data_IF_871604985575
#
_entry.id   IF_871604985575
#
_cell.length_a   1.000
_cell.length_b   1.000
_cell.length_c   1.000
_cell.angle_alpha   90.00
_cell.angle_beta   90.00
_cell.angle_gamma   90.00
#
_symmetry.space_group_name_H-M   'P 1'
#
loop_
_entity.id
_entity.type
_entity.pdbx_description
1 polymer ?
#
# COMPACT_ATOMS: atom_id res chain seq x y z
N UNK A 1 -11.88 -20.42 -12.15
CA UNK A 1 -12.02 -19.24 -11.92
C UNK A 1 -12.30 -18.03 -13.21
N UNK A 2 -13.14 -17.89 -13.99
CA UNK A 2 -12.74 -17.23 -15.57
C UNK A 2 -13.67 -16.00 -15.71
N UNK A 3 -12.60 -15.46 -14.44
CA UNK A 3 -12.92 -13.61 -14.26
C UNK A 3 -12.36 -12.86 -15.71
N UNK A 4 -10.88 -13.70 -16.36
CA UNK A 4 -10.43 -12.29 -17.27
C UNK A 4 -10.94 -12.09 -18.50
N UNK A 5 -11.91 -12.69 -18.57
CA UNK A 5 -13.03 -12.24 -20.13
C UNK A 5 -13.77 -11.14 -19.41
N UNK A 6 -14.47 -11.23 -18.53
CA UNK A 6 -15.42 -10.62 -17.59
C UNK A 6 -15.04 -9.05 -17.27
N UNK A 7 -13.55 -9.46 -16.48
CA UNK A 7 -13.08 -8.13 -15.98
C UNK A 7 -12.31 -7.46 -17.24
N UNK A 8 -12.08 -7.76 -17.96
CA UNK A 8 -11.95 -7.00 -19.79
C UNK A 8 -12.53 -5.49 -19.68
N UNK A 9 -13.64 -6.31 -19.82
CA UNK A 9 -15.01 -5.77 -20.89
C UNK A 9 -15.46 -5.11 -19.76
N UNK A 10 -15.82 -4.75 -18.28
CA UNK A 10 -16.69 -4.23 -17.65
C UNK A 10 -15.86 -3.33 -16.54
N UNK A 11 -15.84 -2.04 -16.54
CA UNK A 11 -15.40 -1.41 -16.26
C UNK A 11 -15.66 -0.52 -14.64
N UNK A 12 -17.07 -1.48 -14.46
CA UNK A 12 -18.11 -1.58 -13.02
C UNK A 12 -16.92 -2.40 -12.50
N UNK A 13 -16.86 -3.72 -12.99
CA UNK A 13 -16.19 -4.59 -12.20
C UNK A 13 -14.95 -4.19 -12.47
N UNK A 14 -14.38 -3.67 -12.81
CA UNK A 14 -12.60 -3.04 -12.42
C UNK A 14 -12.58 -2.01 -11.48
N UNK A 15 -13.68 -1.54 -10.97
CA UNK A 15 -13.79 0.09 -10.29
C UNK A 15 -14.19 -0.96 -8.69
N UNK A 16 -14.79 -1.78 -8.40
CA UNK A 16 -15.25 -2.02 -7.78
C UNK A 16 -13.86 -3.48 -7.14
N UNK A 17 -13.39 -3.61 -8.13
CA UNK A 17 -11.85 -4.87 -7.69
C UNK A 17 -11.03 -3.56 -7.19
N UNK A 18 -10.44 -2.84 -7.69
CA UNK A 18 -9.87 -1.29 -7.14
C UNK A 18 -10.31 -0.60 -5.99
N UNK A 19 -11.70 -0.81 -5.43
CA UNK A 19 -12.10 -0.80 -4.48
C UNK A 19 -12.19 -1.64 -2.95
N UNK A 20 -11.99 -2.83 -3.66
CA UNK A 20 -11.80 -3.85 -2.89
C UNK A 20 -10.23 -4.31 -2.62
N UNK A 21 -9.22 -3.35 -3.17
CA UNK A 21 -7.75 -3.03 -2.53
C UNK A 21 -7.73 -2.23 -1.91
N UNK A 22 -8.69 -1.15 -2.18
CA UNK A 22 -8.48 0.14 -1.32
C UNK A 22 -9.22 -0.49 0.49
N UNK A 23 -10.29 -1.52 0.58
CA UNK A 23 -10.40 -1.32 2.15
C UNK A 23 -9.49 -2.00 3.18
N UNK A 24 -8.25 -2.03 2.74
CA UNK A 24 -7.24 -1.65 3.75
C UNK A 24 -7.01 -0.32 4.21
N UNK A 25 -7.14 0.74 3.60
CA UNK A 25 -7.26 2.33 3.98
C UNK A 25 -7.98 2.23 4.68
N UNK A 26 -8.82 2.09 4.76
CA UNK A 26 -10.32 2.48 5.58
C UNK A 26 -9.81 2.20 7.43
N UNK A 27 -10.37 2.65 8.36
CA UNK A 27 -9.79 2.38 9.63
C UNK A 27 -10.83 1.15 9.88
N UNK A 28 -10.09 0.08 10.56
CA UNK A 28 -10.47 -1.50 10.76
C UNK A 28 -11.66 -1.19 11.51
N UNK A 29 -12.30 -0.34 11.82
CA UNK A 29 -14.21 -0.25 12.51
C UNK A 29 -14.64 -0.31 11.25
N UNK A 30 -14.51 0.05 10.13
CA UNK A 30 -15.54 0.77 9.08
C UNK A 30 -15.46 -0.06 8.03
N UNK A 31 -14.16 -1.22 7.94
CA UNK A 31 -13.80 -2.14 6.92
C UNK A 31 -15.40 -2.86 6.35
N UNK A 32 -16.28 -3.40 7.55
CA UNK A 32 -17.54 -3.96 6.80
C UNK A 32 -18.08 -2.82 6.40
N UNK A 33 -18.57 -1.78 6.56
CA UNK A 33 -19.36 -0.94 6.62
C UNK A 33 -19.08 -0.48 5.06
N UNK A 34 -17.31 -0.20 4.84
CA UNK A 34 -16.84 0.09 3.40
C UNK A 34 -17.24 -0.91 2.57
N UNK A 35 -17.04 -2.54 2.56
CA UNK A 35 -17.41 -3.36 1.98
C UNK A 35 -18.56 -3.66 1.37
N UNK A 36 -19.73 -3.41 2.85
CA UNK A 36 -21.31 -3.30 2.21
C UNK A 36 -21.31 -2.12 1.00
N UNK A 37 -20.90 -1.13 1.65
CA UNK A 37 -21.28 0.09 0.46
C UNK A 37 -20.73 -0.16 -0.83
N UNK A 38 -20.11 -1.03 -0.81
CA UNK A 38 -19.42 -1.61 -2.12
C UNK A 38 -20.71 -2.09 -3.12
N UNK A 39 -20.72 -3.53 -2.01
CA UNK A 39 -21.76 -4.08 -2.71
C UNK A 39 -23.52 -3.57 -3.14
N UNK A 40 -23.52 -2.76 -2.36
CA UNK A 40 -24.77 -1.91 -2.19
C UNK A 40 -25.14 -1.15 -3.93
N UNK A 41 -23.44 -0.67 -4.04
CA UNK A 41 -23.38 -0.05 -4.84
C UNK A 41 -23.76 -0.70 -6.44
N UNK A 42 -23.10 -1.96 -6.30
CA UNK A 42 -23.17 -3.05 -7.25
C UNK A 42 -24.93 -3.14 -8.19
N UNK A 43 -25.04 -3.58 -8.99
CA UNK A 43 -26.53 -4.05 -9.44
C UNK A 43 -26.35 -5.74 -9.27
N UNK A 44 -27.54 -6.24 -9.39
CA UNK A 44 -27.95 -7.18 -9.24
C UNK A 44 -27.02 -8.69 -10.23
N UNK A 45 -27.07 -8.05 -11.41
CA UNK A 45 -25.90 -8.85 -12.57
C UNK A 45 -24.75 -8.85 -12.07
N UNK A 46 -24.13 -7.90 -11.97
CA UNK A 46 -22.61 -7.58 -11.20
C UNK A 46 -22.35 -8.42 -9.80
N UNK A 47 -23.38 -8.13 -9.03
CA UNK A 47 -23.02 -8.80 -7.89
C UNK A 47 -22.81 -10.58 -8.18
N UNK A 48 -24.04 -11.38 -8.78
CA UNK A 48 -23.74 -12.36 -9.66
C UNK A 48 -22.84 -12.59 -9.76
N UNK A 49 -21.79 -12.20 -10.54
CA UNK A 49 -20.78 -12.39 -11.19
C UNK A 49 -19.58 -12.42 -9.96
N UNK A 50 -19.81 -11.29 -8.96
CA UNK A 50 -18.80 -11.06 -7.98
C UNK A 50 -19.30 -11.92 -7.14
N UNK A 51 -20.31 -12.84 -6.88
CA UNK A 51 -20.82 -13.09 -5.36
C UNK A 51 -19.65 -14.26 -4.34
N UNK A 52 -18.95 -15.35 -5.54
CA UNK A 52 -17.90 -15.73 -5.03
C UNK A 52 -16.54 -15.40 -4.64
N UNK A 53 -16.43 -14.27 -5.06
CA UNK A 53 -15.25 -13.38 -4.68
C UNK A 53 -15.62 -12.84 -3.53
N UNK A 54 -17.08 -12.57 -2.86
CA UNK A 54 -17.25 -11.25 -1.87
C UNK A 54 -17.38 -12.52 -0.81
N UNK A 55 -17.49 -13.96 -0.94
CA UNK A 55 -17.76 -15.21 -0.39
C UNK A 55 -16.44 -15.17 0.58
N UNK A 56 -15.77 -15.10 -0.07
CA UNK A 56 -13.98 -15.71 -0.34
C UNK A 56 -13.40 -14.90 0.27
N UNK A 57 -13.66 -12.97 0.15
CA UNK A 57 -12.97 -12.47 0.97
C UNK A 57 -13.68 -12.00 2.08
N UNK A 58 -15.04 -12.36 2.36
CA UNK A 58 -15.39 -12.04 4.20
C UNK A 58 -14.97 -13.24 4.72
N UNK A 59 -14.94 -14.80 3.93
CA UNK A 59 -14.67 -15.80 4.94
C UNK A 59 -12.74 -15.59 4.90
N UNK A 60 -12.20 -15.72 4.47
CA UNK A 60 -10.57 -15.64 4.60
C UNK A 60 -10.05 -14.08 5.03
N UNK A 61 -10.38 -13.34 4.87
CA UNK A 61 -10.25 -12.25 5.04
C UNK A 61 -10.61 -10.85 5.82
N UNK A 62 -12.08 -10.82 5.85
CA UNK A 62 -12.79 -10.56 7.09
C UNK A 62 -12.86 -11.38 8.44
N UNK A 63 -12.74 -13.22 8.43
CA UNK A 63 -12.88 -13.85 9.66
C UNK A 63 -11.61 -14.39 10.25
N UNK A 64 -10.66 -15.12 8.90
CA UNK A 64 -9.59 -16.18 9.21
C UNK A 64 -8.16 -15.21 9.78
N UNK A 65 -8.50 -14.21 8.94
CA UNK A 65 -7.26 -13.01 9.00
C UNK A 65 -7.21 -11.86 9.69
N UNK A 66 -6.55 -11.30 11.31
CA UNK A 66 -7.08 -10.45 11.44
C UNK A 66 -6.59 -9.15 10.83
N UNK A 67 -8.11 -8.26 10.57
CA UNK A 67 -8.12 -7.24 10.10
C UNK A 67 -6.88 -6.56 10.23
N UNK A 68 -6.17 -6.03 11.45
CA UNK A 68 -5.00 -5.54 11.38
C UNK A 68 -3.90 -5.55 10.85
N UNK A 69 -3.56 -7.35 10.22
CA UNK A 69 -2.64 -7.80 9.72
C UNK A 69 -2.10 -7.27 8.66
N UNK A 70 -3.38 -7.05 7.70
CA UNK A 70 -3.41 -6.43 6.08
C UNK A 70 -4.19 -4.78 6.08
N UNK A 71 -4.67 -4.00 7.03
CA UNK A 71 -4.62 -3.01 7.18
C UNK A 71 -3.72 -2.13 7.34
N UNK A 72 -3.52 -1.11 6.31
CA UNK A 72 -2.65 -0.19 6.21
C UNK A 72 -3.18 1.62 6.52
N UNK A 73 -4.31 1.60 7.11
CA UNK A 73 -4.88 2.61 7.78
C UNK A 73 -3.46 3.21 9.17
N UNK A 74 -3.29 4.57 8.95
CA UNK A 74 -2.34 4.59 9.71
C UNK A 74 -0.75 4.03 9.44
N UNK A 75 -0.77 3.25 9.29
CA UNK A 75 0.46 2.86 8.60
C UNK A 75 1.32 3.74 7.99
N UNK A 76 2.59 4.68 8.82
CA UNK A 76 3.38 5.47 7.96
C UNK A 76 4.28 4.61 6.36
N UNK A 77 4.77 3.52 6.74
CA UNK A 77 5.49 3.02 6.01
C UNK A 77 4.45 1.57 5.41
N UNK A 78 4.06 1.50 4.04
CA UNK A 78 2.90 0.20 3.81
C UNK A 78 3.99 -0.86 3.40
N UNK A 79 5.13 -0.65 3.07
CA UNK A 79 5.60 -1.89 2.66
C UNK A 79 7.44 -1.55 3.09
N UNK A 80 7.85 -2.83 3.22
CA UNK A 80 9.01 -3.03 3.27
C UNK A 80 10.64 -2.48 2.22
N UNK A 81 10.14 -1.77 1.14
CA UNK A 81 10.77 -1.08 0.29
C UNK A 81 11.70 -0.50 0.74
N UNK A 82 11.93 0.14 1.80
CA UNK A 82 12.69 1.05 2.30
C UNK A 82 13.71 -0.29 2.75
N UNK A 83 13.93 -0.98 3.47
CA UNK A 83 14.55 -2.24 4.23
C UNK A 83 15.13 -2.72 2.73
N UNK A 84 14.23 -3.85 1.76
CA UNK A 84 14.76 -4.32 0.92
C UNK A 84 15.71 -3.23 -0.14
N UNK A 85 15.07 -1.75 -0.15
CA UNK A 85 16.05 -1.03 -0.54
C UNK A 85 17.74 -0.57 -0.36
N UNK A 86 17.92 -0.80 1.38
CA UNK A 86 19.12 -0.51 2.23
C UNK A 86 19.36 -2.29 1.57
N UNK A 87 18.83 -3.40 1.83
CA UNK A 87 19.58 -4.35 1.86
C UNK A 87 20.15 -4.81 0.17
N UNK A 88 19.34 -4.11 -0.49
CA UNK A 88 19.74 -4.32 -2.51
C UNK A 88 21.69 -3.09 -2.42
N UNK A 89 21.63 -1.96 -1.32
CA UNK A 89 22.75 -0.92 -1.44
C UNK A 89 23.91 -1.23 -0.64
N UNK A 90 23.14 -2.43 0.62
CA UNK A 90 24.09 -2.85 1.25
C UNK A 90 24.92 -4.41 0.72
N UNK A 91 24.31 -4.91 0.12
CA UNK A 91 24.32 -6.65 -0.26
C UNK A 91 25.56 -5.87 -1.62
N UNK A 92 25.05 -4.63 -2.63
CA UNK A 92 26.13 -4.21 -3.60
C UNK A 92 27.27 -3.92 -2.98
N UNK A 93 27.37 -3.00 -1.88
CA UNK A 93 28.57 -2.48 -1.14
C UNK A 93 29.37 -3.96 -0.92
N UNK A 94 28.80 -4.74 -0.14
CA UNK A 94 29.64 -5.91 -0.26
C UNK A 94 30.17 -7.05 -0.91
N UNK A 95 29.38 -7.10 -1.99
CA UNK A 95 29.49 -7.31 -3.17
C UNK A 95 30.32 -8.54 -3.58
N UNK A 96 29.70 -9.47 -2.93
CA UNK A 96 29.76 -10.90 -2.55
C UNK A 96 29.05 -11.91 -1.54
N UNK A 97 28.74 -12.91 -2.15
CA UNK A 97 27.64 -14.04 -1.39
C UNK A 97 28.03 -14.89 -0.01
N UNK A 98 29.31 -14.78 -0.08
CA UNK A 98 29.86 -15.25 1.37
C UNK A 98 31.10 -14.23 1.67
N UNK A 99 30.72 -13.33 2.18
CA UNK A 99 31.93 -12.34 2.84
C UNK A 99 32.69 -13.04 4.02
N UNK A 100 33.99 -12.84 3.98
CA UNK A 100 34.56 -13.43 5.56
C UNK A 100 34.40 -12.08 6.43
N UNK A 101 34.58 -12.61 7.77
CA UNK A 101 34.15 -11.72 8.87
C UNK A 101 34.81 -9.91 8.41
N UNK A 102 36.31 -9.86 8.31
CA UNK A 102 36.64 -9.23 8.40
C UNK A 102 35.81 -7.87 7.28
N UNK A 103 35.70 -8.28 5.94
CA UNK A 103 35.02 -7.71 4.80
C UNK A 103 33.66 -7.05 5.37
N UNK A 104 32.88 -8.02 5.70
CA UNK A 104 31.52 -7.64 6.56
C UNK A 104 31.66 -6.75 7.57
N UNK A 105 32.48 -6.77 8.64
CA UNK A 105 32.95 -5.89 9.57
C UNK A 105 33.32 -3.92 8.79
N UNK A 106 33.98 -4.36 8.06
CA UNK A 106 34.83 -3.08 7.02
C UNK A 106 33.71 -2.11 6.14
N UNK A 107 32.37 -3.24 5.89
CA UNK A 107 31.51 -2.86 5.41
C UNK A 107 30.02 -2.46 6.35
N UNK A 108 30.30 -2.75 7.03
CA UNK A 108 29.16 -2.12 8.20
C UNK A 108 29.75 -1.17 9.01
N UNK A 109 31.13 -1.15 9.71
CA UNK A 109 31.56 0.35 9.42
C UNK A 109 31.42 1.30 8.75
N UNK A 110 31.54 0.83 7.17
CA UNK A 110 31.38 2.38 6.32
C UNK A 110 30.00 2.35 6.27
N UNK A 111 29.28 1.80 6.61
CA UNK A 111 27.81 1.99 6.47
C UNK A 111 27.10 3.10 7.45
N UNK A 112 27.47 2.50 8.38
CA UNK A 112 27.68 3.35 10.22
C UNK A 112 27.92 4.99 9.99
N UNK A 113 29.18 5.01 9.25
CA UNK A 113 29.71 6.20 8.53
C UNK A 113 28.58 7.38 7.41
N UNK A 114 28.40 6.34 6.81
CA UNK A 114 27.77 6.96 5.80
C UNK A 114 26.67 7.37 6.35
N UNK A 115 25.68 6.89 7.41
CA UNK A 115 24.36 6.62 7.89
C UNK A 115 24.66 7.88 9.04
N UNK A 116 25.70 8.08 9.83
CA UNK A 116 26.64 8.98 10.36
C UNK A 116 26.50 10.52 9.94
N UNK A 117 26.87 10.45 8.94
CA UNK A 117 26.68 11.80 7.57
C UNK A 117 25.70 12.07 7.21
N UNK A 118 24.70 11.25 7.07
CA UNK A 118 23.09 11.21 6.30
C UNK A 118 22.76 12.25 7.61
N UNK A 119 22.58 11.63 8.65
CA UNK A 119 22.03 11.98 9.60
C UNK A 119 22.29 13.66 10.09
N UNK A 120 23.61 13.71 10.10
CA UNK A 120 24.04 15.68 10.14
C UNK A 120 23.42 15.99 9.86
N UNK A 121 23.72 15.86 7.79
CA UNK A 121 23.46 16.61 7.27
C UNK A 121 21.63 16.79 7.27
N UNK A 122 20.94 15.94 7.72
CA UNK A 122 19.92 16.31 7.93
C UNK A 122 19.28 17.08 9.13
N UNK A 123 20.08 16.67 10.50
CA UNK A 123 20.32 17.59 11.08
C UNK A 123 20.55 19.67 11.23
N UNK A 124 21.36 19.62 9.97
CA UNK A 124 21.81 20.48 9.81
C UNK A 124 21.10 21.30 9.00
N UNK A 125 20.24 20.51 8.13
CA UNK A 125 18.87 21.51 7.12
C UNK A 125 19.12 21.39 6.06
N UNK A 126 19.84 20.66 5.65
CA UNK A 126 20.32 19.77 4.19
C UNK A 126 18.98 19.11 3.81
N UNK A 127 18.50 19.19 2.71
CA UNK A 127 17.51 18.21 2.20
C UNK A 127 18.07 16.75 1.21
N UNK A 128 18.15 15.63 1.74
CA UNK A 128 17.77 14.42 1.05
C UNK A 128 17.49 14.50 0.02
N UNK A 129 18.01 14.15 -1.54
CA UNK A 129 17.34 13.86 -2.67
C UNK A 129 16.38 12.61 -2.00
N UNK A 130 14.86 12.77 -2.02
CA UNK A 130 14.32 11.46 -2.74
C UNK A 130 13.96 10.94 -3.74
N UNK A 131 14.78 9.37 -3.42
CA UNK A 131 15.01 8.46 -4.74
C UNK A 131 14.04 8.14 -5.98
N UNK A 132 12.08 8.62 -5.77
CA UNK A 132 11.60 8.08 -6.39
C UNK A 132 10.43 9.24 -5.95
N UNK A 133 9.82 10.44 -6.94
CA UNK A 133 9.07 11.32 -7.11
C UNK A 133 7.82 10.51 -7.08
N UNK A 134 7.37 9.56 -8.22
CA UNK A 134 6.02 8.89 -8.11
C UNK A 134 5.58 8.38 -6.78
N UNK A 135 6.40 7.54 -6.22
CA UNK A 135 6.31 7.34 -4.86
C UNK A 135 5.69 8.06 -3.69
N UNK A 136 5.98 9.14 -3.59
CA UNK A 136 6.44 10.38 -3.01
C UNK A 136 4.88 11.45 -3.30
N UNK A 137 4.90 11.20 -4.34
CA UNK A 137 3.43 11.91 -5.10
C UNK A 137 1.98 11.31 -4.70
N UNK A 138 2.23 9.63 -4.48
CA UNK A 138 1.39 9.14 -4.30
C UNK A 138 0.80 8.76 -2.71
N UNK A 139 1.96 9.00 -1.90
CA UNK A 139 2.00 9.03 0.04
C UNK A 139 1.39 10.12 -0.55
N UNK A 140 1.70 11.46 -0.81
CA UNK A 140 1.05 13.40 -0.34
C UNK A 140 -0.41 12.97 -0.97
N UNK A 141 -0.48 12.27 -2.12
CA UNK A 141 -2.26 12.36 -2.49
C UNK A 141 -2.97 10.83 -1.23
N UNK A 142 -2.62 10.07 -1.13
CA UNK A 142 -3.06 9.61 0.30
C UNK A 142 -3.08 9.89 1.44
N UNK A 143 -2.07 10.82 1.93
CA UNK A 143 -2.26 11.51 3.07
C UNK A 143 -2.74 12.27 2.99
N UNK A 144 -3.43 12.88 1.74
CA UNK A 144 -4.26 14.46 1.52
C UNK A 144 -6.05 13.44 2.11
N UNK A 145 -5.96 12.60 0.90
CA UNK A 145 -7.23 11.43 1.32
C UNK A 145 -7.97 11.37 2.98
N UNK A 146 -6.75 10.65 3.46
CA UNK A 146 -6.97 10.59 4.58
C UNK A 146 -7.09 11.50 5.86
N UNK A 147 -6.93 12.62 5.42
CA UNK A 147 -7.15 13.85 6.29
C UNK A 147 -8.51 14.63 5.67
N UNK A 148 -8.78 14.14 4.41
CA UNK A 148 -10.33 14.54 3.83
C UNK A 148 -11.11 14.01 4.70
N UNK A 149 -11.09 12.05 5.33
CA UNK A 149 -11.96 11.40 5.55
C UNK A 149 -11.63 11.57 7.38
N UNK A 150 -10.66 11.90 7.62
CA UNK A 150 -10.77 11.98 8.94
C UNK A 150 -11.74 13.64 9.43
N UNK A 151 -11.75 14.26 8.64
CA UNK A 151 -12.76 15.43 8.88
C UNK A 151 -14.37 15.17 8.57
N UNK A 152 -14.51 13.68 7.63
CA UNK A 152 -15.97 13.28 7.72
C UNK A 152 -16.38 13.92 6.21
N UNK A 153 -15.28 14.37 5.29
CA UNK A 153 -16.07 15.16 4.47
C UNK A 153 -15.97 14.38 2.86
N UNK A 154 -15.71 12.99 3.54
CA UNK A 154 -15.79 11.64 2.03
C UNK A 154 -16.64 10.68 3.23
N UNK A 155 -17.58 10.07 2.64
CA UNK A 155 -17.98 8.95 3.15
C UNK A 155 -16.98 7.73 2.49
N UNK A 156 -17.42 6.41 3.44
CA UNK A 156 -16.67 5.09 3.11
C UNK A 156 -16.17 5.11 1.72
N UNK A 157 -17.80 5.38 1.00
CA UNK A 157 -17.50 4.60 -0.97
C UNK A 157 -16.58 5.80 -1.36
N UNK A 158 -16.75 7.20 -1.34
CA UNK A 158 -16.27 7.63 -2.03
C UNK A 158 -14.97 7.95 -1.75
N UNK A 159 -14.23 7.92 0.05
CA UNK A 159 -12.70 7.18 0.18
C UNK A 159 -12.27 6.42 -0.79
N UNK A 160 -12.84 5.05 -0.40
CA UNK A 160 -12.33 4.14 -1.64
C UNK A 160 -12.29 4.20 -2.74
N UNK A 161 -13.28 4.76 -3.89
CA UNK A 161 -13.56 5.20 -4.88
C UNK A 161 -12.04 6.17 -5.30
N UNK A 162 -11.95 7.36 -4.76
CA UNK A 162 -10.86 8.03 -4.99
C UNK A 162 -9.49 7.44 -4.29
N UNK A 163 -9.14 6.75 -3.94
CA UNK A 163 -8.33 6.23 -2.95
C UNK A 163 -7.86 5.11 -4.24
N UNK A 164 -8.89 4.39 -4.65
CA UNK A 164 -8.35 3.34 -5.69
C UNK A 164 -8.55 3.24 -7.06
N UNK A 165 -9.02 5.20 -7.78
CA UNK A 165 -8.00 6.12 -9.44
C UNK A 165 -6.93 6.38 -8.28
N UNK A 166 -6.39 6.62 -7.67
CA UNK A 166 -5.16 7.01 -7.01
C UNK A 166 -3.98 6.11 -6.91
N UNK A 167 -4.48 4.75 -6.35
CA UNK A 167 -3.74 3.76 -6.92
C UNK A 167 -3.71 3.23 -8.15
N UNK A 168 -4.47 3.47 -8.83
CA UNK A 168 -4.67 2.55 -10.06
C UNK A 168 -2.89 3.56 -11.14
N UNK A 169 -4.18 4.79 -11.00
CA UNK A 169 -2.59 6.00 -11.84
C UNK A 169 -1.21 5.75 -11.38
N UNK A 170 -1.01 5.17 -10.33
CA UNK A 170 0.53 5.30 -9.91
C UNK A 170 1.32 3.62 -9.89
N UNK A 171 0.62 3.14 -11.00
CA UNK A 171 1.11 1.57 -10.79
C UNK A 171 1.05 0.36 -10.14
N UNK A 172 0.34 1.01 -8.62
CA UNK A 172 0.63 -0.75 -7.69
C UNK A 172 -0.26 -1.93 -8.53
#
# INVERSE_FOLDING_TARGET
MGLTTVYTSNESIKGCIRQLMALGFLPVPRIREGLQAIIDSLSNAEYDILESLFQYLVSWWCERIPLSMWNVHGIQRRTNNNCEGWHNKFNRKVNRHHPNIWRLISALQSEQANSTRERLQILGGQEIQCRNREYDSLNRDLDRLKKLYDIDLLNDLDYLIVVSYSLARHGA
#
